data_IF_868289561444
#
_entry.id   IF_868289561444
#
_cell.length_a   1.000
_cell.length_b   1.000
_cell.length_c   1.000
_cell.angle_alpha   90.00
_cell.angle_beta   90.00
_cell.angle_gamma   90.00
#
_symmetry.space_group_name_H-M   'P 1'
#
loop_
_entity.id
_entity.type
_entity.pdbx_description
1 polymer ?
#
# COMPACT_ATOMS: atom_id res chain seq x y z
N UNK A 1 -6.50 -32.15 18.29
CA UNK A 1 -7.91 -31.45 18.44
C UNK A 1 -9.07 -32.37 18.06
N UNK A 2 -9.96 -32.92 18.68
CA UNK A 2 -10.81 -33.73 18.64
C UNK A 2 -12.26 -33.37 16.78
N UNK A 3 -11.75 -33.90 15.69
CA UNK A 3 -12.26 -33.71 15.16
C UNK A 3 -14.49 -34.13 15.15
N UNK A 4 -14.96 -33.71 14.10
CA UNK A 4 -15.89 -33.82 14.13
C UNK A 4 -16.49 -35.50 14.05
N UNK A 5 -15.72 -36.52 13.53
CA UNK A 5 -15.89 -37.89 13.75
C UNK A 5 -15.56 -38.67 15.21
N UNK A 6 -14.35 -38.21 15.74
CA UNK A 6 -13.81 -38.40 17.10
C UNK A 6 -14.67 -38.36 18.24
N UNK A 7 -15.82 -36.77 18.05
CA UNK A 7 -16.68 -36.38 18.79
C UNK A 7 -17.51 -37.66 18.49
N UNK A 8 -18.09 -38.20 17.77
CA UNK A 8 -19.17 -39.13 17.37
C UNK A 8 -18.57 -40.54 18.22
N UNK A 9 -17.65 -40.73 17.68
CA UNK A 9 -16.82 -42.14 18.15
C UNK A 9 -16.98 -41.94 19.60
N UNK A 10 -16.41 -40.75 20.47
CA UNK A 10 -16.26 -40.72 21.86
C UNK A 10 -17.71 -40.66 22.76
N UNK A 11 -18.77 -40.43 21.63
CA UNK A 11 -20.21 -40.43 22.43
C UNK A 11 -20.72 -42.00 22.48
N UNK A 12 -19.86 -42.71 21.19
CA UNK A 12 -20.88 -44.24 21.40
C UNK A 12 -19.51 -44.81 22.47
N UNK A 13 -18.14 -44.15 22.74
CA UNK A 13 -17.66 -45.09 23.58
C UNK A 13 -18.35 -45.07 24.92
N UNK A 14 -18.61 -43.62 25.08
CA UNK A 14 -19.08 -43.16 26.52
C UNK A 14 -21.11 -44.07 26.90
N UNK A 15 -21.48 -44.86 25.50
CA UNK A 15 -22.37 -45.62 25.55
C UNK A 15 -23.40 -44.72 25.78
N UNK A 16 -23.35 -43.02 25.58
CA UNK A 16 -24.61 -42.31 25.22
C UNK A 16 -25.55 -42.51 24.02
N UNK A 17 -27.21 -42.91 24.37
CA UNK A 17 -28.10 -43.16 22.94
C UNK A 17 -29.10 -42.11 23.59
N UNK A 18 -30.09 -42.28 22.48
CA UNK A 18 -31.02 -41.03 22.28
C UNK A 18 -30.64 -39.85 22.58
N UNK A 19 -31.66 -38.98 23.37
CA UNK A 19 -31.53 -37.73 23.73
C UNK A 19 -30.12 -36.75 24.43
N UNK A 20 -29.97 -38.53 25.05
CA UNK A 20 -28.26 -38.09 25.82
C UNK A 20 -26.87 -37.93 24.93
N UNK A 21 -26.96 -38.65 23.91
CA UNK A 21 -26.16 -38.90 23.07
C UNK A 21 -26.62 -37.24 22.03
N UNK A 22 -27.50 -36.78 21.58
CA UNK A 22 -27.32 -35.69 20.71
C UNK A 22 -26.80 -34.49 21.49
N UNK A 23 -27.60 -34.41 23.00
CA UNK A 23 -27.25 -33.19 23.48
C UNK A 23 -25.23 -33.31 23.82
N UNK A 24 -25.22 -34.13 23.95
CA UNK A 24 -23.67 -34.04 23.79
C UNK A 24 -22.82 -33.81 22.62
N UNK A 25 -23.25 -34.80 21.48
CA UNK A 25 -23.00 -34.13 20.52
C UNK A 25 -22.95 -32.45 20.21
N UNK A 26 -24.18 -32.02 20.29
CA UNK A 26 -24.55 -30.82 20.31
C UNK A 26 -23.73 -29.42 21.11
N UNK A 27 -23.50 -30.09 22.02
CA UNK A 27 -22.70 -29.58 22.96
C UNK A 27 -21.38 -29.39 22.37
N UNK A 28 -20.52 -30.46 21.99
CA UNK A 28 -19.28 -30.29 21.40
C UNK A 28 -19.06 -29.62 20.59
N UNK A 29 -19.87 -30.15 19.44
CA UNK A 29 -20.20 -29.30 18.33
C UNK A 29 -20.25 -27.86 18.11
N UNK A 30 -20.82 -27.67 19.03
CA UNK A 30 -20.89 -25.82 19.80
C UNK A 30 -19.42 -25.69 20.36
N UNK A 31 -18.79 -26.17 21.37
CA UNK A 31 -17.78 -25.19 21.25
C UNK A 31 -16.38 -25.66 20.53
N UNK A 32 -16.74 -27.11 19.45
CA UNK A 32 -15.68 -26.98 17.98
C UNK A 32 -15.62 -25.83 17.64
N UNK A 33 -17.02 -25.41 17.45
CA UNK A 33 -17.82 -24.34 16.06
C UNK A 33 -17.09 -22.75 16.98
N UNK A 34 -17.19 -22.98 18.09
CA UNK A 34 -16.96 -21.30 18.64
C UNK A 34 -15.39 -21.49 18.86
N UNK A 35 -14.66 -22.59 18.82
CA UNK A 35 -13.04 -22.23 19.28
C UNK A 35 -12.56 -22.08 17.61
N UNK A 36 -12.94 -22.96 16.70
CA UNK A 36 -12.50 -22.62 15.11
C UNK A 36 -13.15 -20.92 14.93
N UNK A 37 -14.28 -20.58 15.42
CA UNK A 37 -14.20 -19.02 14.84
C UNK A 37 -13.49 -17.93 15.96
N UNK A 38 -13.09 -18.19 17.03
CA UNK A 38 -12.01 -18.00 17.89
C UNK A 38 -10.95 -17.47 17.29
N UNK A 39 -10.23 -18.99 16.80
CA UNK A 39 -9.16 -19.33 15.85
C UNK A 39 -9.20 -18.09 15.05
N UNK A 40 -10.26 -18.19 14.51
CA UNK A 40 -9.98 -17.36 12.93
C UNK A 40 -10.39 -15.80 12.96
N UNK A 41 -10.96 -15.08 14.27
CA UNK A 41 -10.42 -14.28 14.67
C UNK A 41 -9.38 -13.59 15.25
N UNK A 42 -8.45 -14.55 15.99
CA UNK A 42 -7.60 -14.45 15.98
C UNK A 42 -6.44 -14.30 15.38
N UNK A 43 -6.56 -15.23 13.92
CA UNK A 43 -5.60 -15.43 12.53
C UNK A 43 -5.92 -14.05 12.67
N UNK A 44 -6.84 -13.33 11.70
CA UNK A 44 -7.46 -12.29 11.41
C UNK A 44 -6.77 -11.11 11.90
N UNK A 45 -7.10 -10.90 13.60
CA UNK A 45 -6.01 -9.89 14.23
C UNK A 45 -5.03 -9.85 13.95
N UNK A 46 -4.40 -10.96 14.04
CA UNK A 46 -2.75 -11.31 14.49
C UNK A 46 -2.27 -10.48 12.64
N UNK A 47 -3.12 -11.11 11.76
CA UNK A 47 -2.82 -10.78 10.29
C UNK A 47 -2.60 -8.89 9.93
N UNK A 48 -4.32 -8.32 10.29
CA UNK A 48 -4.21 -6.84 10.63
C UNK A 48 -2.94 -6.55 11.41
N UNK A 49 -2.79 -6.78 12.77
CA UNK A 49 -1.28 -6.31 13.49
C UNK A 49 -0.38 -6.82 12.75
N UNK A 50 -0.14 -7.52 12.33
CA UNK A 50 1.16 -7.95 10.82
C UNK A 50 1.16 -6.81 10.05
N UNK A 51 -0.18 -6.29 8.85
CA UNK A 51 0.41 -5.52 8.31
C UNK A 51 0.34 -3.82 8.71
N UNK A 52 -0.33 -3.94 10.09
CA UNK A 52 0.03 -2.50 10.57
C UNK A 52 1.55 -2.48 11.25
N UNK A 53 2.12 -3.19 11.18
CA UNK A 53 3.28 -2.80 12.25
C UNK A 53 4.39 -2.92 10.15
N UNK A 54 3.52 -3.85 9.71
CA UNK A 54 4.65 -3.41 8.49
C UNK A 54 4.54 -2.08 7.81
N UNK A 55 3.50 -1.53 7.57
CA UNK A 55 3.12 -0.20 7.43
C UNK A 55 3.91 0.79 7.88
N UNK A 56 3.99 0.77 9.56
CA UNK A 56 4.50 1.14 10.66
C UNK A 56 6.29 1.74 10.01
N UNK A 57 7.02 0.32 10.18
CA UNK A 57 7.86 0.31 9.35
C UNK A 57 8.73 0.90 8.36
N UNK A 58 7.77 0.68 7.34
CA UNK A 58 7.57 1.26 5.70
C UNK A 58 7.86 2.96 5.93
N UNK A 59 6.58 3.48 6.85
CA UNK A 59 6.77 4.86 7.00
C UNK A 59 7.88 5.02 7.58
N UNK A 60 8.49 4.67 9.10
CA UNK A 60 9.45 5.34 9.77
C UNK A 60 10.71 5.26 8.68
N UNK A 61 10.61 4.42 7.98
CA UNK A 61 11.88 3.67 7.30
C UNK A 61 12.58 5.14 5.82
N UNK A 62 10.82 5.74 5.33
CA UNK A 62 10.47 6.41 4.06
C UNK A 62 11.05 7.72 5.19
N UNK A 63 10.59 8.03 6.27
CA UNK A 63 10.85 9.02 7.20
C UNK A 63 12.76 9.48 7.39
N UNK A 64 12.75 8.47 7.92
CA UNK A 64 14.34 7.88 8.19
C UNK A 64 15.45 8.42 7.00
N UNK A 65 14.80 7.85 5.34
CA UNK A 65 15.36 8.31 4.16
C UNK A 65 15.47 9.88 4.30
N UNK A 66 14.30 10.34 4.24
CA UNK A 66 14.18 11.94 3.98
C UNK A 66 15.18 12.61 5.00
N UNK A 67 14.59 12.05 6.56
CA UNK A 67 16.02 12.84 7.34
C UNK A 67 17.22 12.68 6.87
N UNK A 68 17.65 11.67 6.29
CA UNK A 68 19.28 11.10 5.90
C UNK A 68 19.38 12.08 4.43
N UNK A 69 18.73 13.01 4.00
CA UNK A 69 18.76 13.19 2.58
C UNK A 69 18.91 12.07 1.52
N UNK A 70 18.59 11.19 1.84
CA UNK A 70 18.84 9.76 0.71
C UNK A 70 17.65 9.29 0.09
N UNK A 71 16.64 10.62 -0.02
CA UNK A 71 15.49 10.51 -1.20
C UNK A 71 16.09 11.95 -1.64
N UNK A 72 16.85 11.36 -2.70
CA UNK A 72 17.19 12.59 -3.84
C UNK A 72 15.77 12.78 -4.44
N UNK A 73 15.63 13.67 -4.28
CA UNK A 73 14.18 14.31 -5.14
C UNK A 73 13.37 13.50 -6.32
N UNK A 74 12.87 12.15 -6.68
CA UNK A 74 12.25 11.92 -7.44
C UNK A 74 10.99 12.50 -7.24
N UNK A 75 11.02 13.75 -7.47
CA UNK A 75 9.48 14.32 -7.82
C UNK A 75 9.44 14.61 -8.93
N UNK A 76 8.67 13.62 -9.12
CA UNK A 76 7.57 14.58 -10.72
C UNK A 76 6.58 15.36 -9.83
N UNK A 77 7.06 16.60 -9.81
CA UNK A 77 7.00 17.82 -9.97
C UNK A 77 6.66 18.60 -8.08
N UNK A 78 6.86 19.17 -7.88
CA UNK A 78 6.59 20.45 -7.56
C UNK A 78 7.41 21.24 -6.32
N UNK A 79 7.40 22.87 -6.70
CA UNK A 79 8.08 24.10 -6.39
C UNK A 79 9.24 23.68 -5.05
N UNK A 80 10.14 24.56 -4.60
CA UNK A 80 10.69 25.30 -4.53
C UNK A 80 11.21 25.15 -2.74
N UNK A 81 12.19 25.46 -2.50
CA UNK A 81 12.68 26.67 -1.29
C UNK A 81 14.09 26.73 -1.59
N UNK A 82 14.82 27.84 -2.17
CA UNK A 82 15.79 29.25 -2.58
C UNK A 82 17.11 28.23 -1.54
N UNK A 83 17.79 28.54 -2.33
CA UNK A 83 19.15 29.60 -2.26
C UNK A 83 19.96 29.46 -3.61
N UNK A 84 19.72 30.33 -4.61
CA UNK A 84 20.56 31.20 -4.93
C UNK A 84 19.28 32.39 -5.80
N UNK A 85 20.44 33.47 -5.81
CA UNK A 85 19.62 34.74 -5.93
C UNK A 85 19.76 35.03 -7.68
N UNK A 86 18.10 34.86 -8.01
CA UNK A 86 18.31 35.51 -9.93
C UNK A 86 16.71 34.89 -9.88
N UNK A 87 15.75 36.20 -9.87
CA UNK A 87 14.55 36.23 -10.23
C UNK A 87 13.80 35.11 -10.74
N UNK A 88 12.80 34.84 -10.23
CA UNK A 88 10.99 33.66 -10.49
C UNK A 88 10.92 33.71 -12.25
N UNK A 89 11.72 33.05 -12.84
CA UNK A 89 11.24 32.14 -14.21
C UNK A 89 10.73 31.15 -13.44
N UNK A 90 9.66 30.94 -14.65
CA UNK A 90 8.66 29.73 -14.80
C UNK A 90 10.17 28.35 -15.21
N UNK A 91 10.44 27.18 -14.90
CA UNK A 91 11.01 26.40 -15.03
C UNK A 91 11.08 25.79 -16.36
N UNK A 92 11.32 25.84 -17.25
CA UNK A 92 11.52 24.96 -18.70
C UNK A 92 10.86 23.07 -18.60
N UNK A 93 9.88 22.97 -19.43
CA UNK A 93 9.48 21.90 -19.59
C UNK A 93 10.68 20.82 -19.38
N UNK A 94 10.16 19.67 -19.18
CA UNK A 94 11.25 18.18 -18.92
C UNK A 94 10.83 17.33 -19.92
N UNK A 95 12.01 16.47 -20.60
CA UNK A 95 11.75 15.38 -21.89
C UNK A 95 11.14 14.38 -20.98
N UNK A 96 9.76 13.85 -20.51
CA UNK A 96 9.44 12.33 -20.51
C UNK A 96 9.72 11.59 -21.13
N UNK A 97 10.70 10.13 -20.57
CA UNK A 97 11.04 8.93 -21.22
C UNK A 97 9.87 8.58 -21.66
N UNK A 98 9.16 7.72 -22.50
CA UNK A 98 8.18 6.85 -23.00
C UNK A 98 6.57 7.78 -22.92
N UNK A 99 6.88 8.80 -22.76
CA UNK A 99 5.60 9.51 -22.92
C UNK A 99 5.65 10.94 -24.05
N UNK A 100 6.51 11.29 -23.85
CA UNK A 100 6.95 12.87 -24.87
C UNK A 100 7.42 12.15 -25.70
N UNK A 101 6.99 12.17 -27.17
CA UNK A 101 7.64 12.07 -28.26
C UNK A 101 8.61 13.96 -28.46
N UNK A 102 9.31 14.07 -29.24
CA UNK A 102 9.77 14.89 -29.94
C UNK A 102 8.87 16.42 -30.21
N UNK A 103 8.47 15.86 -30.54
CA UNK A 103 6.95 16.84 -31.25
C UNK A 103 5.71 17.54 -30.11
N UNK A 104 5.76 16.37 -28.87
CA UNK A 104 5.18 16.37 -27.99
C UNK A 104 5.71 17.45 -26.97
N UNK A 105 6.90 17.16 -26.86
CA UNK A 105 7.99 17.75 -25.62
C UNK A 105 8.04 19.43 -26.62
N UNK A 106 7.92 19.25 -27.70
CA UNK A 106 8.62 20.91 -28.69
C UNK A 106 7.66 21.70 -28.38
N UNK A 107 5.98 21.02 -28.68
CA UNK A 107 4.93 21.88 -28.13
C UNK A 107 4.77 22.48 -26.92
N UNK A 108 4.94 21.93 -25.87
CA UNK A 108 5.63 22.42 -24.32
C UNK A 108 6.50 23.35 -24.38
N UNK A 109 7.15 23.27 -25.07
CA UNK A 109 8.89 23.92 -25.26
C UNK A 109 7.88 25.70 -25.53
N UNK A 110 7.40 25.32 -26.67
CA UNK A 110 6.96 26.66 -27.40
C UNK A 110 5.71 27.36 -26.61
N UNK A 111 4.66 26.64 -26.18
CA UNK A 111 3.69 27.08 -25.00
C UNK A 111 4.35 27.76 -23.80
N UNK A 112 5.40 27.14 -23.41
CA UNK A 112 6.23 27.87 -22.56
C UNK A 112 7.13 28.91 -22.91
N UNK A 113 7.76 29.24 -24.29
CA UNK A 113 8.59 30.47 -24.34
C UNK A 113 7.46 31.31 -24.79
N UNK A 114 6.30 30.94 -25.64
CA UNK A 114 5.60 32.37 -25.72
C UNK A 114 4.78 32.90 -24.38
N UNK A 115 4.62 31.88 -23.54
CA UNK A 115 4.03 32.46 -22.47
C UNK A 115 5.07 33.09 -21.35
N UNK A 116 6.59 33.04 -21.80
CA UNK A 116 7.58 34.32 -21.32
C UNK A 116 8.13 34.80 -22.24
N UNK A 117 7.55 35.34 -23.17
CA UNK A 117 7.78 36.06 -24.36
C UNK A 117 9.28 36.39 -25.15
N UNK A 118 9.24 34.80 -25.06
CA UNK A 118 10.86 34.42 -25.91
C UNK A 118 10.65 35.01 -27.37
N UNK A 119 11.62 35.45 -27.90
CA UNK A 119 11.46 34.87 -29.61
C UNK A 119 11.78 34.14 -30.19
N UNK A 120 11.34 33.67 -31.09
CA UNK A 120 11.34 32.43 -31.40
C UNK A 120 12.80 32.36 -32.42
N UNK A 121 13.37 33.95 -32.88
CA UNK A 121 14.80 33.93 -33.16
C UNK A 121 15.61 33.55 -32.16
N UNK A 122 15.45 32.99 -31.05
CA UNK A 122 16.24 32.48 -30.43
C UNK A 122 16.37 31.51 -29.27
N UNK A 123 15.24 30.51 -29.81
CA UNK A 123 14.69 29.26 -29.66
C UNK A 123 16.28 28.38 -30.19
N UNK A 124 16.74 28.86 -31.27
CA UNK A 124 17.38 28.23 -32.20
C UNK A 124 19.18 29.06 -31.79
N UNK A 125 20.15 28.08 -31.75
CA UNK A 125 21.38 28.75 -31.94
C UNK A 125 21.85 28.53 -33.53
N UNK A 126 21.71 29.45 -34.34
CA UNK A 126 21.69 29.52 -35.66
C UNK A 126 23.43 28.75 -35.94
#
# INVERSE_FOLDING_TARGET
MSTREEIVQQADLLGYRGEKREEYLKQEFKVLAERAAKKEEAELAAKIELEKMRLETDMKMLQAKIQAGIVKEETVGNASRFNDASAKHPKLPHFQDGKDDLDIWLTRFERFAESNSWSRDTWSSS
#
